data_IF_528904994716
#
_entry.id   IF_528904994716
#
_cell.length_a   1.000
_cell.length_b   1.000
_cell.length_c   1.000
_cell.angle_alpha   90.00
_cell.angle_beta   90.00
_cell.angle_gamma   90.00
#
_symmetry.space_group_name_H-M   'P 1'
#
loop_
_entity.id
_entity.type
_entity.pdbx_description
1 polymer ?
#
# COMPACT_ATOMS: atom_id res chain seq x y z
N UNK A 1 17.57 10.79 3.80
CA UNK A 1 16.28 9.64 3.60
C UNK A 1 16.74 8.17 4.36
N UNK A 2 17.70 7.74 4.81
CA UNK A 2 17.75 6.53 5.50
C UNK A 2 17.12 6.42 6.80
N UNK A 3 16.56 7.53 7.58
CA UNK A 3 16.18 7.39 8.37
C UNK A 3 14.33 7.31 8.31
N UNK A 4 13.89 7.95 7.04
CA UNK A 4 12.97 7.49 6.37
C UNK A 4 12.31 6.20 6.47
N UNK A 5 13.27 5.66 5.41
CA UNK A 5 13.49 4.06 5.24
C UNK A 5 13.16 3.18 5.90
N UNK A 6 14.00 3.28 7.04
CA UNK A 6 13.86 2.83 8.39
C UNK A 6 12.59 2.64 9.23
N UNK A 7 11.74 3.63 9.56
CA UNK A 7 10.40 4.29 10.24
C UNK A 7 9.29 3.46 9.22
N UNK A 8 9.84 3.11 7.64
CA UNK A 8 8.90 3.53 6.55
C UNK A 8 8.84 2.08 6.99
N UNK A 9 9.78 0.54 6.28
CA UNK A 9 9.81 -0.34 6.74
C UNK A 9 9.60 -1.05 8.31
N UNK A 10 9.31 -0.64 9.25
CA UNK A 10 9.02 -0.78 10.61
C UNK A 10 7.28 -0.55 10.80
N UNK A 11 6.70 0.68 9.29
CA UNK A 11 5.47 0.75 10.01
C UNK A 11 4.51 -0.35 8.93
N UNK A 12 5.64 -0.83 7.80
CA UNK A 12 4.95 -1.63 6.99
C UNK A 12 4.60 -3.13 7.42
N UNK A 13 6.21 -3.31 7.82
CA UNK A 13 6.20 -4.99 9.19
C UNK A 13 5.04 -4.68 10.22
N UNK A 14 4.41 -3.68 10.55
CA UNK A 14 3.59 -3.70 11.52
C UNK A 14 2.05 -3.80 10.71
N UNK A 15 1.67 -2.87 9.52
CA UNK A 15 0.59 -3.37 9.39
C UNK A 15 0.52 -4.16 8.46
N UNK A 16 0.93 -4.90 7.79
CA UNK A 16 1.58 -6.53 7.42
C UNK A 16 0.82 -7.48 7.98
N UNK A 17 1.78 -7.65 9.25
CA UNK A 17 1.15 -8.11 10.28
C UNK A 17 0.12 -8.36 10.81
N UNK A 18 -0.88 -7.33 10.93
CA UNK A 18 -2.12 -7.11 11.58
C UNK A 18 -3.23 -7.21 10.89
N UNK A 19 -2.83 -6.86 9.05
CA UNK A 19 -3.94 -6.52 8.01
C UNK A 19 -4.22 -7.28 6.84
N UNK A 20 -3.02 -7.78 6.52
CA UNK A 20 -2.43 -8.89 5.45
C UNK A 20 -2.88 -10.45 6.47
N UNK A 21 -1.41 -10.56 6.70
CA UNK A 21 -1.14 -11.73 7.41
C UNK A 21 -2.67 -12.93 8.42
N UNK A 22 -3.39 -12.22 9.03
CA UNK A 22 -4.91 -12.86 9.86
C UNK A 22 -5.94 -13.00 8.57
N UNK A 23 -5.75 -12.53 7.67
CA UNK A 23 -6.84 -12.47 6.57
C UNK A 23 -6.06 -13.52 5.31
N UNK A 24 -5.09 -14.05 5.43
CA UNK A 24 -4.64 -14.94 4.49
C UNK A 24 -5.06 -16.08 4.31
N UNK A 25 -5.56 -17.05 3.52
CA UNK A 25 -6.80 -17.96 3.34
C UNK A 25 -7.77 -18.13 4.11
N UNK A 26 -8.10 -16.71 4.44
CA UNK A 26 -9.68 -16.30 4.65
C UNK A 26 -10.52 -15.33 4.16
N UNK A 27 -10.71 -15.54 2.66
CA UNK A 27 -11.00 -14.28 1.95
C UNK A 27 -12.34 -14.51 1.09
N UNK A 28 -13.32 -13.75 1.28
CA UNK A 28 -13.84 -13.14 0.68
C UNK A 28 -13.79 -12.12 -0.10
N UNK A 29 -13.45 -12.10 -1.35
CA UNK A 29 -13.37 -11.51 -2.74
C UNK A 29 -13.95 -10.74 -3.40
N UNK A 30 -14.01 -9.70 -3.76
CA UNK A 30 -15.03 -9.08 -4.99
C UNK A 30 -13.84 -8.73 -6.28
N UNK A 31 -14.69 -8.56 -7.17
CA UNK A 31 -14.30 -8.04 -8.42
C UNK A 31 -14.46 -6.38 -8.60
N UNK A 32 -13.11 -5.88 -8.57
CA UNK A 32 -13.65 -4.04 -9.32
C UNK A 32 -14.17 -4.62 -10.57
N UNK A 33 -14.04 -2.98 -11.21
CA UNK A 33 -14.81 -2.42 -12.65
C UNK A 33 -13.89 -3.36 -13.72
N UNK A 34 -13.05 -3.47 -13.56
CA UNK A 34 -11.94 -3.89 -14.86
C UNK A 34 -11.65 -5.41 -14.78
N UNK A 35 -12.09 -5.80 -13.59
CA UNK A 35 -12.07 -7.67 -13.54
C UNK A 35 -11.12 -7.81 -12.24
N UNK A 36 -10.23 -7.15 -11.80
CA UNK A 36 -9.06 -7.41 -11.41
C UNK A 36 -9.83 -7.40 -9.49
N UNK A 37 -9.07 -8.53 -8.91
CA UNK A 37 -9.33 -8.82 -7.28
C UNK A 37 -9.54 -7.61 -6.00
N UNK A 38 -10.16 -7.75 -5.45
CA UNK A 38 -9.93 -7.05 -4.28
C UNK A 38 -10.23 -7.76 -2.91
N UNK A 39 -9.95 -7.93 -1.62
CA UNK A 39 -10.04 -8.00 -0.84
C UNK A 39 -9.97 -7.07 0.39
N UNK A 40 -10.82 -7.35 1.78
CA UNK A 40 -10.53 -6.87 2.93
C UNK A 40 -9.27 -6.45 3.37
N UNK A 41 -8.29 -7.51 2.95
CA UNK A 41 -6.89 -7.15 3.49
C UNK A 41 -6.31 -5.85 2.35
N UNK A 42 -6.37 -6.00 1.17
CA UNK A 42 -5.88 -4.43 0.23
C UNK A 42 -6.86 -3.29 1.11
N UNK A 43 -8.14 -3.34 1.24
CA UNK A 43 -8.61 -2.12 1.99
C UNK A 43 -8.25 -1.70 3.54
N UNK A 44 -8.06 -2.32 4.35
CA UNK A 44 -7.90 -2.34 5.62
C UNK A 44 -5.73 -2.32 5.59
N UNK A 45 -5.34 -2.46 4.38
CA UNK A 45 -3.36 -2.23 4.65
C UNK A 45 -3.51 -1.16 4.18
N UNK A 46 -4.24 -0.23 2.96
CA UNK A 46 -4.63 0.59 2.46
C UNK A 46 -5.03 2.18 3.36
N UNK A 47 -6.05 1.97 4.11
CA UNK A 47 -6.42 2.73 5.44
C UNK A 47 -5.31 3.15 5.99
N UNK A 48 -4.89 1.41 6.67
CA UNK A 48 -3.64 1.85 8.06
C UNK A 48 -2.17 2.67 7.72
N UNK A 49 -1.96 2.48 5.90
CA UNK A 49 -0.63 2.96 5.46
C UNK A 49 -1.17 4.47 5.41
N UNK A 50 -2.45 4.96 5.00
CA UNK A 50 -2.75 6.23 4.81
C UNK A 50 -2.41 7.04 6.06
N UNK A 51 -3.11 6.63 7.34
CA UNK A 51 -3.11 7.17 8.80
C UNK A 51 -1.93 7.46 8.71
N UNK A 52 -1.05 6.19 8.89
CA UNK A 52 0.49 6.41 9.55
C UNK A 52 1.41 7.17 8.49
N UNK A 53 1.34 7.23 7.48
CA UNK A 53 1.79 8.10 6.33
C UNK A 53 1.01 9.82 6.39
N UNK A 54 0.08 9.84 6.56
CA UNK A 54 -0.06 11.34 7.22
C UNK A 54 0.45 11.79 8.86
N UNK A 55 0.56 11.22 9.53
CA UNK A 55 1.12 11.57 11.21
C UNK A 55 2.60 11.62 11.03
N UNK A 56 2.99 10.72 10.12
CA UNK A 56 4.38 10.58 10.32
C UNK A 56 5.03 11.74 9.12
N UNK A 57 4.79 11.84 7.85
CA UNK A 57 5.09 12.85 6.49
C UNK A 57 3.86 13.60 6.15
N UNK A 58 2.89 14.29 6.75
CA UNK A 58 1.93 15.04 6.54
C UNK A 58 1.71 16.15 5.66
N UNK A 59 3.13 16.65 5.01
CA UNK A 59 3.69 17.06 3.97
C UNK A 59 3.51 16.11 2.48
N UNK A 60 3.42 15.19 1.98
CA UNK A 60 3.30 13.86 1.30
C UNK A 60 1.52 13.79 1.31
N UNK A 61 0.84 13.63 0.12
CA UNK A 61 -0.20 12.72 -0.08
C UNK A 61 0.12 11.68 -1.00
N UNK A 62 -1.01 10.52 -0.29
CA UNK A 62 -1.03 9.24 -0.63
C UNK A 62 -2.05 8.72 -1.92
N UNK A 63 -1.33 8.48 -2.61
CA UNK A 63 -1.99 7.76 -3.75
C UNK A 63 -2.50 6.65 -3.73
N UNK A 64 -3.09 5.81 -3.33
CA UNK A 64 -3.32 4.34 -3.09
C UNK A 64 -4.21 3.78 -4.57
N UNK A 65 -3.68 2.42 -4.63
CA UNK A 65 -4.84 1.70 -5.55
C UNK A 65 -5.65 1.67 -5.58
N UNK A 66 -6.77 1.17 -4.21
CA UNK A 66 -8.13 1.34 -4.02
C UNK A 66 -9.02 2.43 -3.86
N UNK A 67 -8.21 3.78 -4.06
CA UNK A 67 -9.10 4.85 -4.47
C UNK A 67 -9.65 4.90 -5.83
N UNK A 68 -10.69 6.00 -5.63
CA UNK A 68 -11.43 5.68 -7.04
C UNK A 68 -11.01 6.77 -7.81
N UNK A 69 -11.10 6.88 -9.40
CA UNK A 69 -10.57 7.93 -10.01
C UNK A 69 -10.37 9.21 -10.07
N UNK A 70 -11.84 9.42 -9.36
CA UNK A 70 -11.73 10.64 -8.06
C UNK A 70 -10.98 11.12 -7.66
N UNK A 71 -10.61 10.63 -6.63
CA UNK A 71 -9.84 10.47 -5.72
C UNK A 71 -8.68 10.69 -5.68
N UNK A 72 -8.21 9.77 -6.65
CA UNK A 72 -6.87 9.40 -7.02
C UNK A 72 -5.88 10.65 -7.70
N UNK A 73 -7.21 11.54 -8.52
CA UNK A 73 -6.78 12.28 -9.19
C UNK A 73 -6.28 13.55 -8.25
N UNK A 74 -7.59 13.85 -7.08
CA UNK A 74 -7.42 14.68 -6.39
C UNK A 74 -5.78 14.70 -5.78
N UNK A 75 -5.37 13.60 -5.52
CA UNK A 75 -4.22 13.40 -4.74
C UNK A 75 -2.69 13.67 -5.81
N UNK A 76 -3.23 13.61 -7.21
CA UNK A 76 -2.16 13.79 -7.85
C UNK A 76 -2.45 15.55 -7.88
N UNK A 77 -2.94 15.95 -7.92
CA UNK A 77 -3.70 17.77 -8.13
C UNK A 77 -2.62 18.74 -6.73
N UNK A 78 -2.84 17.50 -5.68
CA UNK A 78 -2.38 18.46 -4.44
C UNK A 78 -0.96 17.80 -4.02
N UNK A 79 -0.16 17.40 -5.38
CA UNK A 79 0.77 16.18 -4.69
C UNK A 79 2.34 17.19 -4.87
N UNK A 80 1.91 18.97 -4.73
CA UNK A 80 2.93 19.72 -5.27
C UNK A 80 4.48 19.58 -3.89
N UNK A 81 4.14 19.03 -3.27
CA UNK A 81 5.64 18.44 -2.10
C UNK A 81 5.87 17.13 -2.01
N UNK A 82 5.31 16.65 -2.93
CA UNK A 82 5.44 14.25 -2.79
C UNK A 82 4.08 14.15 -2.83
N UNK A 83 4.61 12.77 -3.41
CA UNK A 83 3.54 11.91 -2.79
C UNK A 83 3.75 10.10 -2.97
N UNK A 84 3.35 9.49 -1.74
CA UNK A 84 3.34 8.55 -1.81
C UNK A 84 2.89 7.79 -2.83
N UNK A 85 3.09 6.75 -3.71
CA UNK A 85 2.25 6.14 -4.04
C UNK A 85 2.30 4.11 -3.67
N UNK A 86 0.75 4.08 -3.03
CA UNK A 86 1.19 2.67 -2.24
C UNK A 86 -0.13 1.64 -3.53
N UNK A 87 0.46 0.74 -3.87
CA UNK A 87 0.06 -0.82 -3.92
C UNK A 87 -0.04 -1.53 -1.96
N UNK A 88 -1.43 -1.79 -1.61
CA UNK A 88 -1.50 -2.49 0.24
C UNK A 88 -0.93 -4.01 -0.40
N UNK A 89 -1.47 -4.33 -1.10
CA UNK A 89 -1.65 -5.87 -1.49
C UNK A 89 -1.00 -6.21 -3.07
N UNK A 90 -0.17 -6.26 -3.57
CA UNK A 90 0.17 -6.84 -5.07
C UNK A 90 0.38 -8.04 -4.93
N UNK A 91 -0.13 -8.92 -5.92
CA UNK A 91 -0.03 -10.22 -5.64
C UNK A 91 -1.87 -10.59 -5.23
N UNK A 92 -3.14 -9.78 -5.42
CA UNK A 92 -4.36 -10.08 -4.71
C UNK A 92 -4.84 -11.58 -5.19
N UNK A 93 -4.81 -11.56 -6.75
CA UNK A 93 -5.15 -13.16 -6.75
C UNK A 93 -3.91 -14.34 -6.29
N UNK A 94 -3.67 -14.63 -6.25
CA UNK A 94 -2.31 -14.97 -5.40
C UNK A 94 -2.80 -15.22 -3.84
N UNK A 95 -2.79 -14.23 -3.14
CA UNK A 95 -3.76 -14.20 -2.07
C UNK A 95 -5.02 -14.56 -1.86
N UNK A 96 -5.68 -14.53 -2.44
CA UNK A 96 -7.50 -14.86 -2.84
C UNK A 96 -6.97 -16.69 -2.77
N UNK A 97 -6.28 -16.97 -3.73
CA UNK A 97 -5.77 -18.39 -4.28
C UNK A 97 -4.97 -19.52 -3.14
N UNK A 98 -4.61 -18.29 -1.72
CA UNK A 98 -3.84 -19.40 -1.32
C UNK A 98 -2.34 -19.67 -1.09
N UNK A 99 -1.81 -18.48 -2.21
CA UNK A 99 -0.78 -18.88 -3.14
C UNK A 99 0.40 -17.96 -2.45
N UNK A 100 1.40 -18.15 -1.47
CA UNK A 100 2.14 -17.43 -0.81
C UNK A 100 2.77 -16.15 -1.72
N UNK A 101 2.75 -15.95 -2.54
CA UNK A 101 3.33 -14.66 -3.28
C UNK A 101 2.85 -13.47 -3.85
N UNK A 102 2.72 -12.75 -2.77
CA UNK A 102 2.22 -11.23 -2.85
C UNK A 102 3.03 -10.34 -1.67
N UNK A 103 2.82 -9.23 -1.99
CA UNK A 103 3.69 -7.98 -1.23
C UNK A 103 3.04 -6.86 -0.84
N UNK A 104 3.37 -5.69 -0.41
CA UNK A 104 3.23 -4.41 -0.17
C UNK A 104 4.26 -3.58 -1.12
N UNK A 105 3.80 -2.62 -2.00
CA UNK A 105 4.81 -2.18 -2.68
C UNK A 105 4.06 -0.48 -2.25
N UNK A 106 5.62 0.32 -1.83
CA UNK A 106 4.97 2.15 -1.97
C UNK A 106 6.19 2.25 -2.25
N UNK A 107 6.29 3.39 -2.90
CA UNK A 107 7.30 4.62 -3.52
C UNK A 107 7.02 6.14 -2.85
N UNK A 108 7.87 7.27 -3.01
CA UNK A 108 8.06 8.46 -2.58
C UNK A 108 8.41 9.20 -3.64
N UNK A 109 7.60 9.72 -4.44
CA UNK A 109 8.03 10.73 -5.80
C UNK A 109 7.64 11.82 -5.23
N UNK A 110 8.72 12.43 -5.51
CA UNK A 110 9.29 13.86 -5.65
C UNK A 110 9.87 14.82 -6.64
N UNK A 111 8.96 15.83 -7.19
CA UNK A 111 9.55 16.34 -8.13
C UNK A 111 9.45 15.38 -9.60
N UNK A 112 8.64 14.86 -9.87
CA UNK A 112 8.30 13.99 -10.39
C UNK A 112 9.60 12.45 -10.47
N UNK A 113 10.63 12.42 -9.91
CA UNK A 113 11.58 11.29 -9.43
C UNK A 113 11.17 10.40 -8.26
N UNK A 114 11.39 9.20 -8.64
CA UNK A 114 11.18 8.42 -7.38
C UNK A 114 12.34 8.37 -6.57
N UNK A 115 12.20 8.84 -5.47
CA UNK A 115 13.06 9.06 -4.41
C UNK A 115 13.43 7.93 -3.56
N UNK A 116 12.84 7.04 -3.23
CA UNK A 116 12.87 5.94 -2.44
C UNK A 116 11.62 4.86 -3.15
N UNK A 117 11.57 3.59 -2.57
CA UNK A 117 10.75 2.28 -3.05
C UNK A 117 10.83 1.65 -1.99
N UNK A 118 9.89 0.93 -1.57
CA UNK A 118 10.16 -0.60 -0.99
C UNK A 118 8.99 -1.62 -1.30
N UNK A 119 9.58 -2.70 -1.30
CA UNK A 119 8.40 -3.90 -1.52
C UNK A 119 9.22 -4.68 -0.51
N UNK A 120 7.67 -5.05 -0.06
CA UNK A 120 7.89 -6.34 1.14
C UNK A 120 6.91 -7.41 0.62
N UNK A 121 7.50 -8.54 1.17
CA UNK A 121 6.99 -9.97 1.03
C UNK A 121 6.25 -10.27 2.92
N UNK A 122 5.51 -10.24 3.08
CA UNK A 122 5.35 -10.55 4.80
C UNK A 122 5.14 -12.04 4.80
N UNK A 123 4.96 -12.97 4.14
CA UNK A 123 5.36 -14.15 3.93
C UNK A 123 7.07 -14.86 4.39
N UNK A 124 7.62 -13.81 3.67
CA UNK A 124 9.22 -14.35 3.62
C UNK A 124 9.76 -13.03 4.68
N UNK A 125 9.42 -12.08 5.15
CA UNK A 125 9.79 -10.64 6.04
C UNK A 125 11.18 -9.98 4.86
N UNK A 126 11.04 -10.23 3.76
CA UNK A 126 12.06 -9.61 3.09
C UNK A 126 11.63 -8.34 2.51
#
# INVERSE_FOLDING_TARGET
>A
MKKILKKLEAIIKQHAAQQIMPRYNQVAYRFKQDGSLVTEADSEMQKAMIESLREHWPEYVVLGEEMTEAEQQAQLDSSAKGLWVLDPLDGTSNFASGIPIFCVSIALVLNNEVALGVIYDPNRQE
#
